data_IF_740954647577
#
_entry.id   IF_740954647577
#
_cell.length_a   1.000
_cell.length_b   1.000
_cell.length_c   1.000
_cell.angle_alpha   90.00
_cell.angle_beta   90.00
_cell.angle_gamma   90.00
#
_symmetry.space_group_name_H-M   'P 1'
#
loop_
_entity.id
_entity.type
_entity.pdbx_description
1 polymer ?
#
# COMPACT_ATOMS: atom_id res chain seq x y z
N UNK A 1 -26.59 -8.44 10.16
CA UNK A 1 -25.39 -7.46 9.82
C UNK A 1 -24.57 -8.02 9.18
N UNK A 2 -24.00 -8.05 8.11
CA UNK A 2 -22.50 -8.65 7.66
C UNK A 2 -21.52 -8.39 8.06
N UNK A 3 -21.00 -8.99 8.54
CA UNK A 3 -19.29 -8.35 9.43
C UNK A 3 -18.12 -7.68 7.75
N UNK A 4 -17.80 -6.85 8.24
CA UNK A 4 -16.80 -6.79 7.33
C UNK A 4 -16.00 -7.28 7.32
N UNK A 5 -15.05 -7.50 5.77
CA UNK A 5 -14.10 -8.67 5.70
C UNK A 5 -12.81 -7.64 5.76
N UNK A 6 -12.43 -6.89 6.36
CA UNK A 6 -10.80 -6.26 6.36
C UNK A 6 -9.41 -7.04 6.29
N UNK A 7 -8.77 -6.67 5.43
CA UNK A 7 -7.69 -7.39 4.90
C UNK A 7 -6.72 -6.66 5.68
N UNK A 8 -5.88 -7.28 6.62
CA UNK A 8 -5.07 -6.83 7.29
C UNK A 8 -3.55 -7.09 7.24
N UNK A 9 -2.22 -6.43 6.40
CA UNK A 9 -1.07 -7.21 6.58
C UNK A 9 -0.48 -7.05 7.56
N UNK A 10 0.48 -7.36 8.16
CA UNK A 10 1.29 -6.97 9.25
C UNK A 10 2.59 -7.10 8.66
N UNK A 11 3.48 -6.49 8.73
CA UNK A 11 4.97 -6.78 8.68
C UNK A 11 6.01 -6.14 9.67
N UNK A 12 6.91 -7.02 10.36
CA UNK A 12 7.97 -6.65 11.74
C UNK A 12 9.04 -6.04 10.61
N UNK A 13 9.62 -4.64 10.84
CA UNK A 13 10.95 -4.68 10.00
C UNK A 13 11.60 -3.93 11.67
N UNK A 14 12.79 -4.42 11.54
CA UNK A 14 13.96 -3.80 13.13
C UNK A 14 13.57 -4.73 13.76
N UNK A 15 14.53 -5.63 13.95
CA UNK A 15 14.53 -6.30 14.86
C UNK A 15 15.74 -6.23 16.19
N UNK A 16 16.63 -5.35 15.99
CA UNK A 16 17.47 -5.10 17.16
C UNK A 16 16.70 -3.51 17.68
N UNK A 17 15.94 -2.92 17.41
CA UNK A 17 14.92 -1.64 17.93
C UNK A 17 13.69 -2.47 18.48
N UNK A 18 12.89 -1.88 19.43
CA UNK A 18 11.72 -2.21 20.01
C UNK A 18 10.92 -2.44 18.31
N UNK A 19 10.27 -4.13 17.94
CA UNK A 19 9.78 -4.13 17.06
C UNK A 19 8.63 -2.99 16.06
N UNK A 20 8.86 -2.53 15.29
CA UNK A 20 8.04 -1.75 14.22
C UNK A 20 7.09 -2.49 13.72
N UNK A 21 5.70 -2.53 13.53
CA UNK A 21 4.78 -3.12 12.46
C UNK A 21 4.66 -1.86 11.46
N UNK A 22 4.80 -2.53 10.30
CA UNK A 22 3.76 -2.29 9.58
C UNK A 22 2.50 -2.36 9.46
N UNK A 23 1.56 -1.88 9.10
CA UNK A 23 -0.15 -2.34 8.95
C UNK A 23 -0.79 -1.69 8.02
N UNK A 24 -1.08 -2.56 6.67
CA UNK A 24 -1.48 -2.07 6.07
C UNK A 24 -3.40 -2.44 5.88
N UNK A 25 -4.05 -1.46 5.60
CA UNK A 25 -5.73 -2.38 6.33
C UNK A 25 -6.34 -1.64 5.28
N UNK A 26 -7.49 -1.79 4.32
CA UNK A 26 -7.92 -1.67 3.23
C UNK A 26 -9.56 -1.47 3.37
N UNK A 27 -10.38 -0.48 3.12
CA UNK A 27 -11.64 -0.08 3.23
C UNK A 27 -12.09 -0.05 1.64
N UNK A 28 -13.20 -1.26 1.43
CA UNK A 28 -14.16 -1.35 0.28
C UNK A 28 -14.84 0.31 0.09
N UNK A 29 -14.94 0.62 -0.91
CA UNK A 29 -15.62 1.23 -1.84
C UNK A 29 -17.51 0.93 -1.08
N UNK A 30 -17.97 1.46 -0.94
CA UNK A 30 -19.35 1.40 -0.50
C UNK A 30 -20.32 2.50 -0.77
N UNK A 31 -21.67 1.81 -1.19
CA UNK A 31 -22.64 3.19 -1.46
C UNK A 31 -23.88 3.11 -0.29
N UNK A 32 -23.83 4.58 0.03
CA UNK A 32 -24.51 5.18 1.10
C UNK A 32 -25.61 4.60 1.01
N UNK A 33 -26.88 5.44 2.04
CA UNK A 33 -28.02 5.33 2.05
C UNK A 33 -29.17 5.70 0.89
N UNK A 34 -27.99 7.00 0.08
CA UNK A 34 -29.00 8.06 -0.95
C UNK A 34 -28.55 7.20 -2.22
N UNK A 35 -27.80 5.90 -1.95
CA UNK A 35 -27.11 5.62 -3.39
C UNK A 35 -26.00 6.12 -4.58
N UNK A 36 -25.15 7.19 -3.31
CA UNK A 36 -24.02 7.71 -3.97
C UNK A 36 -22.99 6.54 -4.03
N UNK A 37 -21.82 6.42 -3.78
CA UNK A 37 -20.33 5.56 -4.08
C UNK A 37 -19.54 6.43 -3.22
N UNK A 38 -19.48 6.17 -1.94
CA UNK A 38 -18.15 6.55 -0.91
C UNK A 38 -16.83 5.67 -1.44
N UNK A 39 -15.94 6.70 -2.01
CA UNK A 39 -14.79 5.96 -2.36
C UNK A 39 -14.08 4.93 -1.13
N UNK A 40 -13.53 4.11 -0.99
CA UNK A 40 -12.79 3.33 -0.47
C UNK A 40 -11.12 3.97 0.10
N UNK A 41 -10.40 3.35 0.50
CA UNK A 41 -9.32 3.61 1.14
C UNK A 41 -8.07 2.59 1.57
N UNK A 42 -7.03 2.65 1.38
CA UNK A 42 -6.01 2.10 1.53
C UNK A 42 -5.06 2.77 2.94
N UNK A 43 -5.07 2.31 4.25
CA UNK A 43 -4.20 2.99 5.22
C UNK A 43 -3.25 2.07 5.25
N UNK A 44 -1.72 2.84 5.67
CA UNK A 44 -0.74 2.60 5.78
C UNK A 44 0.06 3.03 6.97
N UNK A 45 0.33 2.43 7.78
CA UNK A 45 0.63 2.70 9.47
C UNK A 45 1.73 2.29 9.55
N UNK A 46 2.82 2.74 10.27
CA UNK A 46 3.69 2.15 11.17
C UNK A 46 3.64 2.27 12.84
N UNK A 47 3.24 1.48 13.02
CA UNK A 47 3.07 1.11 14.83
C UNK A 47 3.95 1.04 15.76
N UNK A 48 4.41 1.62 16.25
CA UNK A 48 6.00 0.96 17.67
C UNK A 48 4.49 1.21 19.12
N UNK A 49 5.70 1.29 20.02
CA UNK A 49 4.86 0.33 21.21
C UNK A 49 3.97 2.34 21.49
N UNK A 50 4.80 3.12 21.78
CA UNK A 50 4.54 4.54 21.71
C UNK A 50 4.28 5.35 21.20
N UNK A 51 3.73 5.08 19.69
CA UNK A 51 3.42 6.12 19.04
C UNK A 51 2.78 5.41 17.52
N UNK A 52 1.81 5.62 16.57
CA UNK A 52 1.51 5.54 15.68
C UNK A 52 1.85 6.47 14.23
N UNK A 53 2.45 6.60 13.42
CA UNK A 53 2.69 7.18 12.29
C UNK A 53 1.76 6.80 11.27
N UNK A 54 1.05 6.98 10.02
CA UNK A 54 0.35 7.05 8.58
C UNK A 54 0.06 7.59 8.07
N UNK A 55 -0.73 7.37 7.24
CA UNK A 55 -1.63 8.33 5.86
C UNK A 55 -2.41 7.42 5.54
N UNK A 56 -3.56 8.12 4.63
CA UNK A 56 -4.48 7.51 3.90
C UNK A 56 -4.36 8.08 2.64
N UNK A 57 -4.38 6.56 1.74
CA UNK A 57 -4.69 7.10 0.60
C UNK A 57 -6.53 6.70 -0.01
N UNK A 58 -6.62 7.39 -1.36
CA UNK A 58 -8.11 7.08 -1.54
C UNK A 58 -7.79 5.83 -2.74
N UNK A 59 -8.77 5.14 -3.17
CA UNK A 59 -8.69 3.85 -3.79
C UNK A 59 -7.95 4.36 -5.35
N UNK A 60 -8.52 5.41 -5.78
CA UNK A 60 -8.21 5.78 -6.86
C UNK A 60 -7.05 6.90 -7.03
N UNK A 61 -6.70 7.26 -6.11
CA UNK A 61 -4.43 7.63 -5.50
C UNK A 61 -3.88 5.70 -5.23
N UNK A 62 -4.66 4.76 -5.18
CA UNK A 62 -3.92 3.99 -4.99
C UNK A 62 -3.65 3.30 -6.67
N UNK A 63 -4.64 3.67 -7.21
CA UNK A 63 -4.64 2.79 -8.57
C UNK A 63 -3.63 3.48 -9.50
N UNK A 64 -3.41 5.01 -9.66
CA UNK A 64 -2.64 5.83 -9.83
C UNK A 64 -1.33 5.20 -9.20
N UNK A 65 -0.88 5.12 -8.03
CA UNK A 65 0.33 4.77 -7.58
C UNK A 65 0.88 3.11 -8.23
N UNK A 66 0.03 2.31 -8.24
CA UNK A 66 -0.03 1.03 -8.70
C UNK A 66 0.37 1.16 -10.17
N UNK A 67 -0.17 2.06 -10.90
CA UNK A 67 0.33 1.96 -12.50
C UNK A 67 2.06 2.90 -12.65
N UNK A 68 2.04 4.14 -12.31
CA UNK A 68 3.06 4.73 -11.69
C UNK A 68 4.29 3.29 -11.23
N UNK A 69 4.12 2.62 -10.20
CA UNK A 69 5.33 1.91 -9.68
C UNK A 69 5.34 0.88 -10.37
N UNK A 70 4.54 0.53 -11.34
CA UNK A 70 4.46 -0.76 -12.29
C UNK A 70 5.29 -0.23 -13.53
N UNK A 71 5.38 0.95 -14.14
CA UNK A 71 5.99 1.94 -14.85
C UNK A 71 7.06 1.81 -14.58
N UNK A 72 7.96 2.50 -13.76
CA UNK A 72 8.95 2.48 -12.58
C UNK A 72 9.29 1.37 -13.02
N UNK A 73 9.22 0.11 -12.24
CA UNK A 73 9.84 -1.04 -12.10
C UNK A 73 9.60 -1.30 -13.70
N UNK A 74 9.32 -1.64 -14.61
CA UNK A 74 9.44 -2.19 -15.84
C UNK A 74 10.76 -1.23 -15.92
N UNK A 75 10.70 0.13 -16.25
CA UNK A 75 11.93 1.11 -16.76
C UNK A 75 13.24 0.60 -16.45
N UNK A 76 12.87 0.08 -14.71
CA UNK A 76 14.39 -0.09 -14.23
C UNK A 76 14.94 -1.76 -14.76
N UNK A 77 13.94 -2.67 -15.18
CA UNK A 77 14.25 -3.74 -15.57
C UNK A 77 14.71 -4.11 -16.77
N UNK A 78 14.47 -3.16 -17.32
CA UNK A 78 14.74 -2.96 -18.95
C UNK A 78 16.39 -2.40 -19.39
N UNK A 79 16.44 -1.08 -18.27
CA UNK A 79 17.57 -0.26 -17.82
C UNK A 79 18.70 -1.56 -17.43
N UNK A 80 18.77 -2.36 -16.40
CA UNK A 80 19.41 -3.29 -16.04
C UNK A 80 19.68 -4.44 -17.20
N UNK A 81 19.20 -4.87 -17.70
CA UNK A 81 19.18 -5.73 -19.01
C UNK A 81 20.02 -5.23 -20.01
N UNK A 82 19.73 -3.96 -19.98
CA UNK A 82 20.62 -3.12 -20.92
C UNK A 82 22.01 -2.92 -20.36
N UNK A 83 22.29 -2.38 -19.12
CA UNK A 83 23.84 -2.61 -18.81
C UNK A 83 24.45 -4.00 -18.77
N UNK A 84 23.67 -4.96 -18.58
CA UNK A 84 24.15 -6.52 -18.58
C UNK A 84 24.86 -6.50 -19.97
N UNK A 85 24.13 -6.61 -20.91
CA UNK A 85 24.50 -6.67 -22.33
C UNK A 85 25.55 -5.65 -22.95
N UNK A 86 25.76 -4.72 -21.96
CA UNK A 86 27.04 -3.64 -22.63
C UNK A 86 28.35 -3.86 -22.28
N UNK A 87 28.27 -5.08 -20.81
CA UNK A 87 29.29 -5.21 -19.72
C UNK A 87 30.09 -6.62 -20.52
N UNK A 88 29.21 -7.26 -21.23
CA UNK A 88 29.51 -8.51 -22.83
C UNK A 88 30.39 -8.37 -23.51
#
# INVERSE_FOLDING_TARGET
>A
MRKMKKIFTRLHFDKDKQPKTLAISYNAPEVDAYGNIREGAVIIAIINKDNSVGFSLSTGDVADLIDVLTTVRKSLITKTIKLQQQED
#
